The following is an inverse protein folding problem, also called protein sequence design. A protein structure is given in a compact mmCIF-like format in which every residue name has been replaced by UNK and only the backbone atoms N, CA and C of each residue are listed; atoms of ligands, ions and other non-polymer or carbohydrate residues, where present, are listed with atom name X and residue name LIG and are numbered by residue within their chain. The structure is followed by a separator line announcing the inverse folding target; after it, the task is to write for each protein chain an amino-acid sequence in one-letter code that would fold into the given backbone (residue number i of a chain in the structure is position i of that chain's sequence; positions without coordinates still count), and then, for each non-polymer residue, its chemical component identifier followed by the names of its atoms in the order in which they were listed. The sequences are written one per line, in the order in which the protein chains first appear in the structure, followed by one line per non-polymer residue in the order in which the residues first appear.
data_IF_827770086811
#
_entry.id   IF_827770086811
#
_cell.length_a   1.000
_cell.length_b   1.000
_cell.length_c   1.000
_cell.angle_alpha   90.00
_cell.angle_beta   90.00
_cell.angle_gamma   90.00
#
_symmetry.space_group_name_H-M   'P 1'
#
loop_
_entity.id
_entity.type
_entity.pdbx_description
1 polymer ?
#
# COMPACT_ATOMS: atom_id res chain seq x y z
N UNK A 1 -56.34 -81.05 1.89
CA UNK A 1 -57.13 -81.61 0.85
C UNK A 1 -56.44 -82.42 -0.21
N UNK A 2 -56.00 -83.51 -0.67
CA UNK A 2 -55.88 -84.45 -0.89
C UNK A 2 -55.36 -84.50 -2.66
N UNK A 3 -54.78 -85.36 -2.91
CA UNK A 3 -54.72 -86.48 -3.05
C UNK A 3 -53.85 -86.76 -4.35
N UNK A 4 -52.58 -87.26 -4.55
CA UNK A 4 -51.89 -88.44 -5.32
C UNK A 4 -53.08 -89.23 -5.93
N UNK A 5 -52.42 -89.90 -7.06
CA UNK A 5 -51.52 -90.87 -7.26
C UNK A 5 -51.31 -91.39 -9.01
N UNK A 6 -50.20 -92.27 -8.71
CA UNK A 6 -49.78 -93.46 -9.63
C UNK A 6 -49.48 -93.43 -11.19
N UNK A 7 -48.89 -93.77 -11.40
CA UNK A 7 -48.36 -94.99 -12.05
C UNK A 7 -47.81 -94.92 -13.97
N UNK A 8 -46.76 -95.32 -13.80
CA UNK A 8 -46.04 -97.05 -14.31
C UNK A 8 -45.34 -96.34 -15.36
N UNK A 9 -44.20 -97.21 -15.47
CA UNK A 9 -43.30 -98.44 -15.44
C UNK A 9 -43.29 -98.39 -17.13
N UNK A 10 -41.44 -98.41 -17.33
CA UNK A 10 -41.01 -99.56 -17.82
C UNK A 10 -39.68 -99.15 -18.54
N UNK A 11 -38.67 -100.01 -18.12
CA UNK A 11 -37.48 -100.36 -18.17
C UNK A 11 -37.09 -100.85 -19.79
N UNK A 12 -36.73 -100.52 -21.04
CA UNK A 12 -35.36 -101.55 -21.00
C UNK A 12 -33.90 -100.72 -21.27
N UNK A 13 -32.77 -101.33 -21.26
CA UNK A 13 -31.67 -101.99 -21.78
C UNK A 13 -30.49 -101.31 -22.16
N UNK A 14 -29.34 -101.02 -21.59
CA UNK A 14 -28.35 -100.92 -21.57
C UNK A 14 -27.71 -101.26 -23.09
N UNK A 15 -27.02 -99.74 -23.69
CA UNK A 15 -25.98 -100.00 -24.74
C UNK A 15 -24.71 -99.30 -24.56
N UNK A 16 -23.45 -99.75 -24.09
CA UNK A 16 -22.41 -99.39 -23.72
C UNK A 16 -21.38 -98.49 -25.40
N UNK A 17 -21.83 -97.17 -24.92
CA UNK A 17 -20.29 -96.53 -25.70
C UNK A 17 -19.56 -95.90 -24.98
N UNK A 18 -18.07 -96.12 -26.04
CA UNK A 18 -16.73 -95.91 -25.51
C UNK A 18 -16.21 -94.86 -25.46
N UNK A 19 -15.58 -95.14 -24.32
CA UNK A 19 -14.91 -93.53 -23.75
C UNK A 19 -13.91 -92.82 -24.87
N UNK A 20 -14.25 -91.68 -25.24
CA UNK A 20 -13.32 -90.47 -25.85
C UNK A 20 -12.85 -89.55 -24.74
N UNK A 21 -12.60 -89.78 -23.63
CA UNK A 21 -12.18 -88.88 -23.13
C UNK A 21 -10.45 -88.00 -22.82
N UNK A 22 -9.74 -89.32 -23.16
CA UNK A 22 -8.46 -88.70 -23.46
C UNK A 22 -7.97 -87.50 -24.54
N UNK A 23 -8.41 -87.65 -25.61
CA UNK A 23 -8.32 -86.92 -26.42
C UNK A 23 -8.76 -85.44 -26.42
N UNK A 24 -10.09 -85.28 -25.53
CA UNK A 24 -10.59 -84.06 -24.94
C UNK A 24 -9.93 -83.24 -23.69
N UNK A 25 -9.38 -83.85 -23.34
CA UNK A 25 -8.44 -83.69 -21.86
C UNK A 25 -6.71 -83.06 -23.02
N UNK A 26 -6.77 -83.98 -23.28
CA UNK A 26 -5.27 -83.53 -24.70
C UNK A 26 -5.40 -81.56 -25.24
N UNK A 27 -6.73 -81.37 -25.86
CA UNK A 27 -7.06 -80.35 -26.48
C UNK A 27 -7.36 -79.18 -24.99
N UNK A 28 -7.93 -79.27 -24.09
CA UNK A 28 -7.85 -78.57 -23.07
C UNK A 28 -6.61 -77.94 -22.52
N UNK A 29 -6.04 -78.67 -22.34
CA UNK A 29 -4.21 -78.62 -21.60
C UNK A 29 -4.01 -78.17 -22.53
N UNK A 30 -3.85 -77.85 -24.37
CA UNK A 30 -3.28 -76.82 -25.16
C UNK A 30 -3.62 -75.99 -25.47
N UNK A 31 -5.16 -75.77 -25.23
CA UNK A 31 -5.39 -74.58 -25.46
C UNK A 31 -5.40 -73.97 -24.09
N UNK A 32 -5.44 -74.31 -23.04
CA UNK A 32 -4.98 -73.71 -21.54
C UNK A 32 -3.47 -73.06 -21.57
N UNK A 33 -2.63 -73.79 -22.03
CA UNK A 33 -0.96 -73.35 -22.42
C UNK A 33 -0.67 -72.63 -23.61
N UNK A 34 -1.78 -72.33 -24.67
CA UNK A 34 -1.89 -71.54 -25.79
C UNK A 34 -2.51 -70.19 -24.74
N UNK A 35 -3.59 -70.03 -23.71
CA UNK A 35 -3.95 -69.15 -23.23
C UNK A 35 -2.83 -68.64 -22.22
N UNK A 36 -2.31 -69.68 -21.63
CA UNK A 36 -0.92 -69.40 -20.86
C UNK A 36 -0.02 -68.46 -22.19
N UNK A 37 0.67 -68.89 -22.87
CA UNK A 37 1.51 -68.13 -23.59
C UNK A 37 1.10 -66.73 -24.42
N UNK A 38 -0.44 -66.57 -24.95
CA UNK A 38 -0.91 -65.00 -24.88
C UNK A 38 -0.67 -64.39 -23.58
N UNK A 39 -1.28 -65.05 -22.72
CA UNK A 39 -1.45 -63.99 -21.17
C UNK A 39 -0.02 -63.83 -21.59
N UNK A 40 1.16 -64.80 -21.18
CA UNK A 40 2.45 -64.07 -20.76
C UNK A 40 3.41 -63.38 -22.04
N UNK A 41 2.66 -62.95 -23.09
CA UNK A 41 2.86 -62.35 -24.66
C UNK A 41 2.15 -60.91 -24.63
N UNK A 42 0.70 -61.42 -24.06
CA UNK A 42 0.04 -59.82 -23.35
C UNK A 42 0.78 -58.38 -22.27
N UNK A 43 1.06 -59.68 -21.12
CA UNK A 43 1.90 -59.46 -20.05
C UNK A 43 3.47 -58.92 -20.46
N UNK A 44 3.74 -59.05 -21.09
CA UNK A 44 5.44 -59.13 -22.12
C UNK A 44 4.96 -57.80 -22.83
N UNK A 45 3.88 -57.23 -23.76
CA UNK A 45 3.94 -56.84 -24.94
C UNK A 45 3.11 -55.73 -24.09
N UNK A 46 2.76 -55.57 -22.76
CA UNK A 46 2.43 -54.22 -22.04
C UNK A 46 3.80 -53.81 -21.70
N UNK A 47 5.01 -53.83 -22.02
CA UNK A 47 5.95 -53.23 -22.58
C UNK A 47 6.31 -51.37 -22.38
N UNK A 48 6.64 -50.85 -20.99
CA UNK A 48 7.44 -49.79 -20.57
C UNK A 48 6.69 -48.32 -21.39
N UNK A 49 5.26 -48.44 -21.23
CA UNK A 49 5.30 -47.08 -22.36
C UNK A 49 6.25 -46.19 -22.04
N UNK A 50 7.16 -46.17 -22.97
CA UNK A 50 7.93 -45.43 -23.07
C UNK A 50 7.40 -43.69 -22.89
N UNK A 51 7.99 -43.50 -21.93
CA UNK A 51 7.86 -42.05 -20.86
C UNK A 51 8.67 -40.95 -21.88
N UNK A 52 7.57 -40.31 -22.65
CA UNK A 52 8.77 -38.57 -23.16
C UNK A 52 8.38 -37.59 -22.67
N UNK A 53 10.06 -37.85 -22.10
CA UNK A 53 10.25 -36.31 -21.39
C UNK A 53 10.70 -35.56 -22.50
N UNK A 54 10.41 -34.67 -21.98
CA UNK A 54 11.33 -33.49 -22.67
C UNK A 54 12.63 -33.40 -22.38
N UNK A 55 13.57 -32.75 -23.17
CA UNK A 55 14.82 -32.85 -23.00
C UNK A 55 15.39 -31.45 -22.69
N UNK A 56 16.01 -31.27 -22.00
CA UNK A 56 16.49 -29.91 -21.67
C UNK A 56 18.02 -29.53 -21.57
N UNK A 57 18.58 -28.74 -21.95
CA UNK A 57 20.70 -28.34 -21.57
C UNK A 57 20.34 -27.33 -20.79
N UNK A 58 21.36 -27.32 -19.68
CA UNK A 58 22.13 -26.23 -18.67
C UNK A 58 22.23 -25.15 -19.77
N UNK A 59 21.56 -23.87 -19.17
CA UNK A 59 21.90 -22.57 -19.84
C UNK A 59 23.53 -22.06 -18.90
N UNK A 60 24.53 -21.98 -20.05
CA UNK A 60 25.82 -21.58 -19.33
C UNK A 60 25.82 -19.66 -19.87
N UNK A 61 26.10 -18.98 -18.65
CA UNK A 61 26.62 -17.68 -18.74
C UNK A 61 25.10 -16.86 -18.88
N UNK A 62 24.12 -17.68 -18.29
CA UNK A 62 22.88 -16.76 -17.82
C UNK A 62 22.71 -16.26 -16.79
N UNK A 63 21.72 -15.42 -16.34
CA UNK A 63 21.34 -14.49 -15.22
C UNK A 63 19.74 -15.35 -14.39
N UNK A 64 20.06 -14.76 -13.13
CA UNK A 64 18.72 -15.43 -12.35
C UNK A 64 18.58 -13.51 -11.40
N UNK A 65 17.80 -13.00 -11.49
CA UNK A 65 16.75 -12.00 -10.74
C UNK A 65 15.79 -12.71 -9.43
N UNK A 66 16.15 -12.63 -8.32
CA UNK A 66 15.12 -13.21 -7.57
C UNK A 66 14.56 -11.65 -7.03
N UNK A 67 12.89 -11.73 -7.44
CA UNK A 67 12.55 -10.59 -7.21
C UNK A 67 10.89 -10.98 -6.05
N UNK A 68 10.92 -9.81 -5.46
CA UNK A 68 9.47 -10.26 -4.59
C UNK A 68 8.66 -8.60 -4.81
N UNK A 69 7.37 -9.58 -5.11
CA UNK A 69 6.14 -8.48 -5.55
C UNK A 69 5.42 -7.72 -4.12
N UNK A 70 5.63 -6.50 -3.90
CA UNK A 70 5.13 -5.48 -3.08
C UNK A 70 3.96 -4.71 -3.77
N UNK A 71 2.59 -4.92 -3.23
CA UNK A 71 1.58 -4.51 -3.10
C UNK A 71 1.20 -3.16 -2.67
N UNK A 72 1.29 -2.02 -3.28
CA UNK A 72 1.34 -0.74 -2.20
C UNK A 72 0.22 0.66 -3.56
N UNK A 73 0.67 1.54 -3.22
CA UNK A 73 0.46 2.99 -3.74
C UNK A 73 1.20 3.43 -3.33
N UNK A 74 0.98 4.66 -5.24
CA UNK A 74 1.83 5.88 -5.14
C UNK A 74 1.38 6.96 -4.45
N UNK A 75 2.26 7.84 -3.71
CA UNK A 75 2.24 8.96 -2.48
C UNK A 75 3.27 9.65 -3.06
N UNK A 76 2.81 11.17 -2.89
CA UNK A 76 3.52 12.45 -2.42
C UNK A 76 5.01 12.09 -1.47
N UNK A 77 5.91 12.20 -1.58
CA UNK A 77 6.61 12.42 -0.47
C UNK A 77 6.45 12.78 0.82
N UNK A 78 5.53 14.02 0.93
CA UNK A 78 5.41 15.11 2.04
C UNK A 78 3.80 15.82 1.39
N UNK A 79 3.06 15.28 2.10
CA UNK A 79 1.63 15.99 2.04
C UNK A 79 1.17 17.21 3.54
N UNK A 80 0.96 17.84 3.26
CA UNK A 80 0.69 19.07 4.08
C UNK A 80 -0.18 19.60 4.03
N UNK A 81 -1.03 19.43 5.60
CA UNK A 81 -2.57 19.56 5.50
C UNK A 81 -2.59 20.99 5.93
N UNK A 82 -3.10 21.89 5.42
CA UNK A 82 -3.20 23.30 5.79
C UNK A 82 -4.79 23.53 6.34
N UNK A 83 -4.68 23.98 7.69
CA UNK A 83 -5.46 24.17 8.60
C UNK A 83 -5.68 25.43 9.15
N UNK A 84 -6.76 26.28 9.54
CA UNK A 84 -6.84 27.21 9.51
C UNK A 84 -6.45 28.39 10.94
N UNK A 85 -6.33 28.98 11.05
CA UNK A 85 -5.52 29.54 12.23
C UNK A 85 -6.59 30.40 13.52
N UNK A 86 -7.89 30.20 13.00
CA UNK A 86 -9.01 30.79 13.65
C UNK A 86 -10.55 29.39 13.75
N UNK A 87 -10.88 29.97 14.35
CA UNK A 87 -12.70 28.98 14.07
C UNK A 87 -13.48 30.36 13.53
N UNK A 88 -14.13 29.26 12.48
CA UNK A 88 -15.01 30.48 12.07
C UNK A 88 -15.85 29.26 11.03
N UNK A 89 -16.17 30.40 9.79
CA UNK A 89 -17.09 29.54 8.52
C UNK A 89 -16.43 29.83 7.18
N UNK A 90 -16.29 28.90 6.50
CA UNK A 90 -15.42 29.04 5.11
C UNK A 90 -16.64 30.69 4.24
N UNK A 91 -15.90 31.30 3.82
CA UNK A 91 -16.56 32.41 3.05
C UNK A 91 -16.35 32.83 1.62
N UNK A 92 -14.89 32.20 1.81
CA UNK A 92 -14.56 32.22 0.13
C UNK A 92 -13.18 30.76 0.27
N UNK A 93 -13.68 30.50 -0.83
CA UNK A 93 -12.36 29.35 -1.63
C UNK A 93 -11.90 29.68 -2.53
N UNK A 94 -10.72 30.05 -2.99
CA UNK A 94 -10.13 30.25 -4.69
C UNK A 94 -9.59 30.03 -5.37
N UNK A 95 -9.68 28.01 -4.90
CA UNK A 95 -8.44 27.22 -6.00
C UNK A 95 -9.15 26.03 -5.34
N UNK A 96 -9.37 24.89 -6.17
CA UNK A 96 -9.81 23.49 -6.73
C UNK A 96 -8.78 22.61 -6.90
N UNK A 97 -9.58 21.25 -5.89
CA UNK A 97 -8.71 19.94 -6.05
C UNK A 97 -8.02 19.92 -7.72
N UNK A 98 -6.45 20.04 -7.79
CA UNK A 98 -6.21 19.93 -9.23
C UNK A 98 -5.07 21.17 -9.18
N UNK A 99 -5.27 22.38 -8.63
CA UNK A 99 -5.05 23.95 -8.93
C UNK A 99 -3.34 23.55 -8.38
N UNK A 100 -2.85 24.03 -8.86
CA UNK A 100 -1.52 24.69 -9.11
C UNK A 100 -1.05 25.95 -7.56
N UNK A 101 -0.58 26.20 -6.87
CA UNK A 101 -0.75 27.06 -5.95
C UNK A 101 1.11 27.01 -5.32
N UNK A 102 1.19 28.21 -5.31
CA UNK A 102 2.50 29.03 -4.39
C UNK A 102 2.69 29.33 -3.03
N UNK A 103 3.77 29.42 -2.19
CA UNK A 103 3.65 29.89 -1.05
C UNK A 103 3.11 30.70 -0.66
N UNK A 104 2.35 31.00 0.23
CA UNK A 104 1.97 32.26 0.09
C UNK A 104 0.46 32.98 -0.63
N UNK A 105 0.45 32.09 -1.31
CA UNK A 105 -1.32 32.02 -2.27
C UNK A 105 -2.33 31.67 -1.08
N UNK A 106 -3.68 32.73 -1.66
CA UNK A 106 -4.50 33.12 -0.51
C UNK A 106 -5.78 31.70 -1.13
N UNK A 107 -5.89 30.94 -0.08
CA UNK A 107 -6.38 29.29 -0.14
C UNK A 107 -8.02 29.72 -0.12
N UNK A 108 -8.13 30.68 1.03
CA UNK A 108 -9.82 30.83 1.44
C UNK A 108 -9.95 31.86 2.06
N UNK A 109 -10.73 31.94 2.80
CA UNK A 109 -11.61 33.39 3.69
C UNK A 109 -12.41 32.67 4.49
N UNK A 110 -12.15 33.23 5.54
CA UNK A 110 -12.93 32.27 6.66
C UNK A 110 -13.75 33.72 7.68
N UNK A 111 -14.78 33.24 7.58
CA UNK A 111 -15.69 34.18 8.25
C UNK A 111 -15.90 34.00 9.71
N UNK A 112 -15.43 35.25 10.49
CA UNK A 112 -15.24 34.76 12.48
C UNK A 112 -16.81 34.43 12.72
N UNK A 113 -17.39 33.75 13.60
CA UNK A 113 -18.84 33.53 13.88
C UNK A 113 -18.35 34.17 15.56
N UNK A 114 -18.43 35.05 15.76
CA UNK A 114 -18.35 35.67 17.29
C UNK A 114 -19.44 34.87 18.44
N UNK A 115 -18.91 34.65 19.59
CA UNK A 115 -19.51 34.52 20.44
C UNK A 115 -20.04 35.46 20.92
N UNK A 116 -21.30 35.34 20.90
CA UNK A 116 -22.29 36.59 21.52
C UNK A 116 -22.59 36.81 23.21
N UNK A 117 -21.87 35.99 24.05
CA UNK A 117 -21.43 36.21 25.49
C UNK A 117 -20.33 37.15 25.47
N UNK A 118 -19.18 36.61 24.63
CA UNK A 118 -18.44 37.19 24.50
C UNK A 118 -18.21 38.59 24.12
N UNK A 119 -19.01 38.71 23.35
CA UNK A 119 -19.14 40.20 22.03
C UNK A 119 -19.82 41.21 23.25
N UNK A 120 -20.78 40.86 23.87
CA UNK A 120 -21.56 41.34 25.11
C UNK A 120 -20.87 41.92 26.49
N UNK A 121 -20.05 40.84 26.98
CA UNK A 121 -19.13 41.14 28.00
C UNK A 121 -18.04 42.00 27.52
N UNK A 122 -17.11 42.07 26.01
CA UNK A 122 -16.34 43.32 25.59
C UNK A 122 -17.16 44.60 25.55
N UNK A 123 -18.01 44.43 24.84
CA UNK A 123 -19.40 45.66 24.97
C UNK A 123 -19.70 46.33 25.94
N UNK A 124 -20.11 45.53 27.25
CA UNK A 124 -20.09 45.96 28.68
C UNK A 124 -18.74 46.57 29.14
N UNK A 125 -17.87 46.42 29.10
CA UNK A 125 -16.63 46.47 29.52
C UNK A 125 -16.37 48.23 28.47
N UNK A 126 -16.78 48.33 27.56
CA UNK A 126 -16.08 49.53 26.61
C UNK A 126 -17.04 50.35 27.07
N UNK A 127 -18.44 50.09 27.37
CA UNK A 127 -19.32 51.10 28.32
C UNK A 127 -19.02 51.74 29.43
N UNK A 128 -18.17 50.98 30.05
CA UNK A 128 -17.74 51.08 31.90
C UNK A 128 -16.61 51.62 31.39
N UNK A 129 -15.69 51.42 30.23
CA UNK A 129 -14.21 52.44 30.38
C UNK A 129 -14.73 53.81 29.86
N UNK A 130 -15.42 53.76 28.94
CA UNK A 130 -16.31 55.37 28.21
C UNK A 130 -16.68 56.30 29.35
N UNK A 131 -17.07 55.81 30.10
CA UNK A 131 -18.08 56.39 31.50
C UNK A 131 -16.89 56.71 32.50
N UNK A 132 -15.91 56.11 32.67
CA UNK A 132 -14.65 56.59 33.30
C UNK A 132 -13.92 57.86 32.95
N UNK A 133 -13.89 57.46 31.96
CA UNK A 133 -13.34 58.30 30.93
C UNK A 133 -13.93 59.32 30.67
N UNK A 134 -15.11 59.87 31.02
CA UNK A 134 -15.85 60.87 30.47
C UNK A 134 -15.88 61.96 31.99
N UNK A 135 -15.70 61.27 33.00
CA UNK A 135 -15.78 61.40 34.12
C UNK A 135 -14.24 62.42 34.38
N UNK A 136 -13.25 61.34 33.94
CA UNK A 136 -11.59 61.95 34.33
C UNK A 136 -11.29 62.85 33.61
N UNK A 137 -12.17 62.63 32.30
CA UNK A 137 -12.20 64.18 31.22
C UNK A 137 -12.68 65.45 32.02
N UNK A 138 -13.51 65.55 32.39
CA UNK A 138 -15.07 66.38 33.36
C UNK A 138 -13.74 67.16 34.29
N UNK A 139 -12.82 66.22 35.32
CA UNK A 139 -12.37 66.83 35.88
C UNK A 139 -11.39 66.75 35.58
N UNK A 140 -10.30 66.57 34.62
CA UNK A 140 -8.93 67.13 34.34
C UNK A 140 -9.14 68.70 33.40
N UNK A 141 -10.11 68.99 32.91
CA UNK A 141 -10.78 69.76 32.01
C UNK A 141 -11.41 71.24 33.19
N UNK A 142 -11.76 70.86 34.07
CA UNK A 142 -12.22 71.57 35.29
C UNK A 142 -10.56 72.30 35.94
N UNK A 143 -9.84 70.99 35.92
CA UNK A 143 -8.63 71.26 37.16
C UNK A 143 -7.84 72.00 35.93
N UNK A 144 -7.71 72.21 34.65
CA UNK A 144 -6.89 72.79 33.78
C UNK A 144 -7.56 73.93 33.99
N UNK A 145 -8.67 74.45 33.44
CA UNK A 145 -8.95 75.67 33.43
C UNK A 145 -8.84 76.49 35.18
N UNK A 146 -8.65 75.88 36.18
CA UNK A 146 -8.03 76.14 37.41
C UNK A 146 -6.57 76.18 37.43
N UNK A 147 -6.26 75.64 37.15
CA UNK A 147 -4.51 75.77 36.69
C UNK A 147 -3.71 77.07 35.84
N UNK A 148 -4.63 77.00 34.57
CA UNK A 148 -5.01 77.94 33.48
C UNK A 148 -4.45 79.39 34.65
N UNK A 149 -6.34 79.59 35.41
CA UNK A 149 -5.84 80.94 36.47
C UNK A 149 -4.99 80.87 37.29
N UNK A 150 -4.13 80.15 37.75
CA UNK A 150 -3.24 79.78 38.83
C UNK A 150 -3.73 79.85 40.41
N UNK A 151 -5.25 79.12 40.28
CA UNK A 151 -5.81 78.51 41.34
C UNK A 151 -5.66 77.62 42.18
N UNK A 152 -5.09 76.55 41.17
CA UNK A 152 -4.83 75.47 41.05
C UNK A 152 -3.62 74.94 41.64
N UNK A 153 -2.92 73.83 42.28
CA UNK A 153 -1.76 73.06 42.15
C UNK A 153 -1.11 72.58 41.27
N UNK A 154 0.07 72.64 40.73
CA UNK A 154 0.65 71.54 39.66
C UNK A 154 0.40 70.47 39.54
N UNK A 155 0.30 69.60 41.01
CA UNK A 155 0.93 68.33 41.64
C UNK A 155 -0.54 67.84 41.27
N UNK A 156 -2.07 68.23 41.34
CA UNK A 156 -3.42 68.42 41.50
C UNK A 156 -3.35 67.81 39.59
N UNK A 157 -3.16 69.53 39.33
CA UNK A 157 -3.49 69.39 37.48
C UNK A 157 -2.44 67.80 36.76
N UNK A 158 -1.21 67.92 37.12
CA UNK A 158 -0.49 66.54 36.75
C UNK A 158 -1.18 65.36 36.92
N UNK A 159 -1.62 65.06 38.64
CA UNK A 159 -2.18 64.17 38.55
C UNK A 159 -3.64 63.69 37.82
N UNK A 160 -4.56 64.85 37.93
CA UNK A 160 -5.68 64.98 37.06
C UNK A 160 -5.32 64.49 35.53
N UNK A 161 -4.58 64.93 34.64
CA UNK A 161 -3.93 64.91 33.41
C UNK A 161 -3.51 63.14 33.64
N UNK A 162 -3.08 62.91 33.95
CA UNK A 162 -2.20 61.00 34.29
C UNK A 162 -3.58 60.24 34.45
N UNK A 163 -4.45 60.35 35.00
CA UNK A 163 -5.54 59.82 35.77
C UNK A 163 -6.63 59.93 34.24
N UNK A 164 -6.72 61.24 33.36
CA UNK A 164 -7.23 61.33 32.00
C UNK A 164 -6.58 60.59 31.04
N UNK A 165 -5.46 60.19 31.40
CA UNK A 165 -4.85 59.57 30.19
C UNK A 165 -4.62 57.93 30.37
N UNK A 166 -4.88 57.60 31.85
CA UNK A 166 -4.55 56.45 31.79
C UNK A 166 -6.48 55.81 31.47
N UNK A 167 -7.61 56.38 32.07
CA UNK A 167 -8.82 56.16 31.66
C UNK A 167 -8.77 56.09 29.84
N UNK A 168 -8.12 57.05 29.47
CA UNK A 168 -8.11 56.99 27.70
C UNK A 168 -7.46 55.74 27.33
N UNK A 169 -6.57 55.45 27.29
CA UNK A 169 -5.77 54.38 26.90
C UNK A 169 -6.54 52.95 27.85
N UNK A 170 -7.01 52.68 28.91
CA UNK A 170 -7.96 51.67 28.96
C UNK A 170 -9.52 51.67 27.86
N UNK A 171 -10.23 52.81 28.01
CA UNK A 171 -11.02 53.09 26.70
C UNK A 171 -10.63 52.49 25.52
N UNK A 172 -9.14 52.75 24.81
CA UNK A 172 -8.92 52.45 23.62
C UNK A 172 -9.00 50.85 23.39
N UNK A 173 -8.47 50.51 24.84
CA UNK A 173 -8.02 48.88 25.31
C UNK A 173 -9.21 48.23 24.49
N UNK A 174 -9.99 48.65 25.08
CA UNK A 174 -11.71 47.98 25.54
C UNK A 174 -12.33 47.84 24.44
N UNK A 175 -12.00 49.19 23.39
CA UNK A 175 -12.08 49.00 22.07
C UNK A 175 -11.40 47.81 20.92
N UNK A 176 -10.43 48.04 21.15
CA UNK A 176 -9.85 47.57 20.62
C UNK A 176 -9.79 45.85 20.62
N UNK A 177 -10.08 45.41 22.16
CA UNK A 177 -10.45 43.86 22.51
C UNK A 177 -12.10 43.61 21.87
N UNK A 178 -12.86 44.95 21.67
CA UNK A 178 -14.08 44.54 21.30
C UNK A 178 -14.55 44.21 19.91
N UNK A 179 -13.74 44.94 19.07
CA UNK A 179 -13.30 44.63 17.65
C UNK A 179 -13.02 43.51 17.22
N UNK A 180 -11.62 43.05 18.06
CA UNK A 180 -11.31 41.77 18.04
C UNK A 180 -12.22 40.38 18.20
N UNK A 181 -12.60 40.75 18.97
CA UNK A 181 -14.10 39.79 19.90
C UNK A 181 -15.07 39.63 18.30
N UNK A 182 -15.18 40.86 17.55
CA UNK A 182 -16.47 40.65 16.63
C UNK A 182 -16.00 40.39 15.46
N UNK A 183 -14.77 40.69 15.05
CA UNK A 183 -14.04 40.70 13.56
C UNK A 183 -13.22 39.45 13.71
N UNK A 184 -12.43 39.13 14.45
CA UNK A 184 -11.14 38.52 14.73
C UNK A 184 -9.89 39.08 14.34
N UNK A 185 -9.90 40.48 14.07
CA UNK A 185 -8.78 41.64 13.75
C UNK A 185 -8.94 42.70 14.63
N UNK A 186 -7.70 43.72 14.21
CA UNK A 186 -7.71 44.77 14.90
C UNK A 186 -6.89 45.81 14.07
N UNK A 187 -7.23 46.83 14.13
CA UNK A 187 -6.98 47.95 13.10
C UNK A 187 -4.95 47.99 13.66
N UNK A 188 -4.60 47.49 14.56
CA UNK A 188 -2.65 47.16 15.12
C UNK A 188 -2.45 46.27 13.87
N UNK A 189 -3.35 44.79 14.23
CA UNK A 189 -2.46 43.85 13.31
C UNK A 189 -3.62 43.12 11.72
N UNK A 190 -3.96 44.20 11.54
CA UNK A 190 -3.97 44.23 10.14
C UNK A 190 -3.02 43.89 9.45
N UNK A 191 -1.47 43.48 9.29
CA UNK A 191 -0.92 42.41 8.68
C UNK A 191 -0.66 40.84 8.86
N UNK A 192 -1.49 40.77 9.81
CA UNK A 192 -1.91 39.60 10.12
C UNK A 192 -3.63 39.09 10.28
N UNK A 193 -3.90 39.38 9.13
CA UNK A 193 -5.52 38.79 9.03
C UNK A 193 -5.56 37.68 8.82
N UNK A 194 -5.80 36.41 10.20
CA UNK A 194 -6.09 35.18 11.12
C UNK A 194 -7.17 34.93 10.06
N UNK A 195 -8.28 35.71 9.35
CA UNK A 195 -9.46 35.47 8.67
C UNK A 195 -9.07 34.83 7.50
N UNK A 196 -7.79 34.61 7.20
CA UNK A 196 -7.26 34.37 5.67
C UNK A 196 -6.22 33.08 5.79
N UNK A 197 -6.39 32.12 4.88
CA UNK A 197 -5.55 30.94 4.77
C UNK A 197 -4.83 31.01 3.74
N UNK A 198 -3.64 30.83 3.79
CA UNK A 198 -2.98 30.89 2.77
C UNK A 198 -1.58 29.18 2.98
N UNK A 199 -1.18 29.10 1.52
CA UNK A 199 -0.52 28.27 1.72
C UNK A 199 0.54 27.95 2.16
N UNK A 200 0.86 27.25 2.57
CA UNK A 200 2.07 27.14 3.73
C UNK A 200 3.29 26.36 2.76
N UNK A 201 3.15 25.66 1.11
CA UNK A 201 3.78 25.60 0.73
C UNK A 201 3.65 25.43 -0.27
N UNK A 202 4.43 25.76 -1.46
CA UNK A 202 4.30 24.99 -2.84
C UNK A 202 4.00 23.52 -3.55
N UNK A 203 2.56 23.84 -4.19
CA UNK A 203 2.27 22.35 -4.87
C UNK A 203 1.18 22.32 -5.46
N UNK A 204 0.36 20.90 -5.29
CA UNK A 204 -0.47 21.06 -5.94
C UNK A 204 -1.76 20.40 -5.10
N UNK A 205 -2.75 21.30 -5.04
CA UNK A 205 -4.07 20.65 -3.94
C UNK A 205 -4.32 19.09 -4.35
N UNK A 206 -3.97 18.44 -3.70
CA UNK A 206 -4.86 16.96 -3.74
C UNK A 206 -6.15 16.91 -3.02
N UNK A 207 -6.29 17.39 -2.11
CA UNK A 207 -7.95 17.69 -1.77
C UNK A 207 -8.41 18.63 -0.69
N UNK A 208 -9.73 18.85 -0.94
CA UNK A 208 -10.46 19.81 0.22
C UNK A 208 -11.50 19.59 0.32
N UNK A 209 -11.53 18.93 1.30
CA UNK A 209 -12.64 18.35 2.32
C UNK A 209 -13.64 19.27 3.11
N UNK A 210 -13.66 20.91 2.66
CA UNK A 210 -14.62 21.91 2.92
C UNK A 210 -15.07 22.60 1.98
N UNK A 211 -15.78 22.96 1.74
CA UNK A 211 -17.10 24.05 0.71
C UNK A 211 -17.73 25.14 1.81
N UNK A 212 -17.63 26.24 0.81
CA UNK A 212 -18.10 27.59 1.22
C UNK A 212 -19.79 27.12 2.40
N UNK A 213 -19.07 27.59 3.41
CA UNK A 213 -20.54 27.83 4.12
C UNK A 213 -20.08 26.56 5.50
N UNK A 214 -18.54 25.74 5.39
CA UNK A 214 -18.84 24.67 6.38
C UNK A 214 -17.93 25.64 7.63
N UNK A 215 -18.26 24.98 8.59
CA UNK A 215 -17.49 25.33 10.16
C UNK A 215 -16.07 24.66 9.88
N UNK A 216 -15.16 25.64 10.45
CA UNK A 216 -13.42 25.19 9.97
C UNK A 216 -13.39 25.10 11.49
N UNK A 217 -12.15 24.65 12.74
CA UNK A 217 -12.31 24.70 13.64
C UNK A 217 -10.14 24.76 13.63
N UNK A 218 -9.44 25.46 14.07
CA UNK A 218 -8.40 25.67 14.13
C UNK A 218 -7.59 24.52 14.98
N UNK A 219 -6.94 24.19 15.06
CA UNK A 219 -5.88 23.00 15.47
C UNK A 219 -5.49 23.31 17.26
N UNK A 220 -6.08 22.23 18.15
CA UNK A 220 -5.08 23.01 19.97
C UNK A 220 -4.66 21.43 20.28
N UNK A 221 -4.84 21.48 21.41
CA UNK A 221 -4.14 20.68 22.08
C UNK A 221 -5.24 19.32 22.25
N UNK A 222 -6.01 19.25 22.18
CA UNK A 222 -7.44 18.53 22.23
C UNK A 222 -8.47 17.91 20.79
N UNK A 223 -7.60 18.95 19.30
CA UNK A 223 -8.51 18.68 18.14
C UNK A 223 -7.67 18.82 17.41
N UNK A 224 -7.03 18.22 16.55
CA UNK A 224 -6.33 18.60 15.55
C UNK A 224 -6.55 19.63 13.91
N UNK A 225 -7.58 20.08 14.46
CA UNK A 225 -8.42 20.65 13.82
C UNK A 225 -8.98 20.48 12.29
N UNK A 226 -9.52 21.47 11.95
CA UNK A 226 -10.61 21.15 10.19
C UNK A 226 -9.02 21.42 9.48
N UNK A 227 -9.14 20.61 8.44
CA UNK A 227 -8.24 20.28 7.41
C UNK A 227 -9.23 21.58 6.27
N UNK A 228 -8.29 22.39 5.63
CA UNK A 228 -9.09 23.17 4.50
C UNK A 228 -8.54 22.44 3.35
N UNK A 229 -7.31 22.58 3.00
CA UNK A 229 -7.17 21.61 1.80
C UNK A 229 -5.40 20.73 2.00
N UNK A 230 -5.06 20.11 1.41
CA UNK A 230 -4.08 19.46 1.68
C UNK A 230 -3.20 19.62 0.28
N UNK A 231 -1.76 19.71 0.07
CA UNK A 231 -0.86 20.36 -0.81
C UNK A 231 0.08 19.68 -0.71
N UNK A 232 0.24 18.99 -1.77
CA UNK A 232 1.75 18.65 -2.30
C UNK A 232 3.00 18.44 -3.23
N UNK A 233 3.94 18.13 -3.10
CA UNK A 233 4.62 18.34 -5.10
C UNK A 233 4.40 16.66 -5.50
N UNK A 234 4.05 16.65 -6.39
CA UNK A 234 3.35 15.78 -7.46
C UNK A 234 4.77 15.53 -8.22
N UNK A 235 6.19 16.83 -8.28
CA UNK A 235 7.14 16.26 -9.05
C UNK A 235 8.54 15.03 -8.06
N UNK A 236 8.30 14.69 -6.91
CA UNK A 236 8.40 13.70 -6.01
C UNK A 236 7.49 13.17 -5.03
N UNK A 237 7.19 11.84 -5.55
CA UNK A 237 6.75 10.60 -5.34
C UNK A 237 7.33 9.51 -4.80
N UNK A 238 6.78 8.68 -4.30
CA UNK A 238 7.31 7.52 -3.47
C UNK A 238 6.22 6.57 -3.86
N UNK A 239 6.90 5.56 -4.49
CA UNK A 239 6.12 3.97 -4.22
C UNK A 239 5.86 3.58 -2.59
N UNK A 240 4.73 3.33 -1.79
CA UNK A 240 4.39 3.35 -0.27
C UNK A 240 3.88 1.71 -0.51
N UNK A 241 4.51 0.51 -0.43
CA UNK A 241 4.28 -0.47 0.14
C UNK A 241 4.71 -1.47 1.23
N UNK A 242 3.86 -2.85 1.04
CA UNK A 242 3.99 -3.39 2.25
C UNK A 242 4.69 -4.94 1.77
N UNK A 243 5.58 -5.48 2.51
CA UNK A 243 6.47 -6.52 2.27
C UNK A 243 6.28 -7.58 3.75
N UNK A 244 6.15 -9.06 3.43
CA UNK A 244 6.36 -9.68 4.32
C UNK A 244 7.24 -9.90 5.01
N UNK A 245 7.25 -10.34 6.45
CA UNK A 245 8.68 -10.93 7.44
C UNK A 245 9.36 -11.90 6.80
N UNK A 246 8.74 -12.62 5.57
CA UNK A 246 9.78 -13.90 5.61
C UNK A 246 11.28 -13.06 4.08
N UNK A 247 10.55 -12.17 3.46
CA UNK A 247 11.15 -11.25 2.64
C UNK A 247 11.92 -10.28 2.87
N UNK A 248 11.62 -9.48 4.37
CA UNK A 248 12.11 -8.67 4.76
C UNK A 248 13.43 -8.08 4.70
N UNK A 249 14.21 -9.34 5.23
CA UNK A 249 15.53 -9.38 4.97
C UNK A 249 16.48 -9.04 4.29
N UNK A 250 15.78 -9.34 3.15
CA UNK A 250 16.52 -9.47 1.40
C UNK A 250 16.16 -8.18 1.03
N UNK A 251 14.88 -7.07 1.34
CA UNK A 251 14.69 -6.12 0.69
C UNK A 251 15.87 -5.23 1.60
N UNK A 252 16.83 -4.25 0.30
CA UNK A 252 17.60 -3.55 1.02
C UNK A 252 17.36 -2.04 0.75
N UNK A 253 17.86 -1.35 1.51
CA UNK A 253 18.06 -0.02 1.15
C UNK A 253 19.03 -0.17 -0.10
N UNK A 254 18.62 0.77 -1.08
CA UNK A 254 19.39 0.87 -2.73
C UNK A 254 19.10 -0.23 -3.99
N UNK A 255 17.87 -1.22 -3.51
CA UNK A 255 17.72 -2.22 -4.31
C UNK A 255 16.87 -1.30 -5.55
N UNK A 256 17.08 -1.70 -6.47
CA UNK A 256 16.00 -1.13 -7.93
C UNK A 256 15.01 -2.04 -7.67
N UNK A 257 13.70 -1.02 -8.21
CA UNK A 257 12.30 -1.33 -8.01
C UNK A 257 11.88 -0.96 -9.74
N UNK A 258 10.91 -2.13 -9.93
CA UNK A 258 10.24 -1.75 -11.19
C UNK A 258 8.91 -1.78 -10.87
N UNK A 259 8.04 -0.39 -11.05
CA UNK A 259 7.08 -0.60 -10.61
C UNK A 259 5.35 -1.12 -11.72
N UNK A 260 4.54 -1.20 -11.23
CA UNK A 260 3.71 -1.19 -12.42
C UNK A 260 2.44 -1.00 -12.02
N UNK A 261 1.56 0.21 -12.63
CA UNK A 261 0.57 0.85 -11.85
C UNK A 261 -0.70 0.11 -12.60
N UNK A 262 -1.68 0.01 -11.98
CA UNK A 262 -2.78 -0.87 -12.58
C UNK A 262 -3.64 0.00 -13.55
N UNK A 263 -3.46 1.38 -13.39
CA UNK A 263 -4.65 2.44 -14.05
C UNK A 263 -3.58 2.80 -15.52
N UNK A 264 -2.23 2.07 -15.46
CA UNK A 264 -1.29 2.83 -17.18
C UNK A 264 -0.68 1.48 -17.17
N UNK A 265 -1.55 0.48 -17.69
CA UNK A 265 -1.17 -0.76 -18.19
C UNK A 265 0.25 -0.80 -19.19
N UNK A 266 0.53 0.03 -19.94
CA UNK A 266 1.59 0.12 -20.86
C UNK A 266 2.53 0.60 -19.93
N UNK A 267 2.86 1.54 -19.03
CA UNK A 267 4.13 2.18 -18.47
C UNK A 267 4.53 1.95 -17.65
N UNK A 268 6.03 1.54 -17.29
CA UNK A 268 6.84 1.13 -16.00
C UNK A 268 7.66 2.12 -15.26
N UNK A 269 7.40 2.21 -14.56
CA UNK A 269 8.38 3.42 -14.02
C UNK A 269 9.11 2.49 -13.10
N UNK A 270 10.53 3.31 -13.08
CA UNK A 270 11.85 2.92 -12.15
C UNK A 270 11.77 3.88 -10.70
N UNK A 271 12.04 2.92 -9.83
CA UNK A 271 12.21 3.34 -8.47
C UNK A 271 13.31 2.80 -7.44
N UNK A 272 14.04 3.54 -6.82
CA UNK A 272 15.07 2.78 -5.38
C UNK A 272 14.50 2.95 -4.55
N UNK A 273 14.80 1.78 -3.48
CA UNK A 273 13.99 1.77 -2.13
C UNK A 273 14.94 2.44 -1.35
N UNK A 274 14.52 3.39 -0.72
CA UNK A 274 14.81 4.83 0.56
C UNK A 274 14.89 3.72 1.64
N UNK A 275 13.71 3.51 1.85
CA UNK A 275 13.54 3.21 3.31
C UNK A 275 12.77 1.95 3.28
N UNK A 276 13.51 0.59 4.20
CA UNK A 276 12.70 -0.54 5.31
C UNK A 276 12.48 0.04 6.53
N UNK A 277 10.72 0.23 6.71
CA UNK A 277 10.67 0.36 8.39
C UNK A 277 11.42 -0.85 8.98
N UNK A 278 11.86 -0.62 10.19
CA UNK A 278 12.41 -1.52 11.45
C UNK A 278 11.43 -1.98 12.03
N UNK A 279 10.26 -1.54 12.18
CA UNK A 279 9.18 -1.92 12.22
C UNK A 279 7.78 -2.79 11.79
N UNK A 280 7.89 -4.22 12.15
CA UNK A 280 6.71 -4.63 11.48
C UNK A 280 5.07 -3.87 12.14
N UNK A 281 3.93 -3.90 11.30
CA UNK A 281 2.98 -3.86 11.72
C UNK A 281 2.16 -4.69 11.49
N UNK A 282 0.96 -5.40 12.53
CA UNK A 282 0.00 -6.27 12.40
C UNK A 282 -0.88 -6.03 11.77
N UNK A 283 -0.96 -6.24 10.50
CA UNK A 283 -2.62 -6.06 9.84
C UNK A 283 -3.01 -7.64 9.10
N UNK A 284 -4.39 -7.63 10.24
CA UNK A 284 -5.28 -9.08 10.04
C UNK A 284 -4.36 -10.12 10.50
N UNK A 285 -3.26 -10.21 11.28
CA UNK A 285 -2.68 -11.17 11.61
C UNK A 285 -1.58 -11.75 10.68
N UNK A 286 -1.27 -11.14 9.97
CA UNK A 286 -0.08 -10.87 8.97
C UNK A 286 0.93 -9.88 9.58
N UNK A 287 2.27 -9.85 9.74
CA UNK A 287 3.34 -8.87 10.26
C UNK A 287 3.74 -8.50 8.64
N UNK A 288 3.57 -7.24 8.61
CA UNK A 288 4.15 -6.59 7.43
C UNK A 288 5.19 -5.19 8.03
N UNK A 289 5.93 -5.38 6.78
CA UNK A 289 6.79 -3.80 7.27
C UNK A 289 6.68 -3.37 5.98
N UNK A 290 6.73 -1.87 6.06
CA UNK A 290 6.49 -0.72 5.05
C UNK A 290 7.87 -0.64 4.19
N UNK A 291 7.88 -0.46 2.96
CA UNK A 291 8.64 0.03 2.17
C UNK A 291 8.50 1.39 1.34
N UNK A 292 9.30 2.17 1.39
CA UNK A 292 9.14 3.25 0.37
C UNK A 292 10.30 3.18 -0.45
N UNK A 293 10.12 3.46 -1.80
CA UNK A 293 10.64 3.71 -2.83
C UNK A 293 10.44 4.59 -3.90
N UNK A 294 11.63 5.55 -4.05
CA UNK A 294 11.70 6.91 -4.60
C UNK A 294 11.34 6.43 -5.79
N UNK A 295 10.56 7.33 -6.66
CA UNK A 295 10.07 6.88 -8.19
C UNK A 295 11.36 7.89 -8.79
N UNK A 296 11.74 7.62 -10.17
CA UNK A 296 12.45 8.45 -10.98
C UNK A 296 12.08 8.25 -12.58
N UNK A 297 12.07 9.13 -13.15
CA UNK A 297 11.98 9.08 -14.43
C UNK A 297 11.43 10.35 -15.00
N UNK A 298 11.45 11.02 -16.30
CA UNK A 298 10.99 12.41 -17.17
C UNK A 298 9.84 12.07 -16.91
N UNK A 299 8.95 11.57 -16.93
CA UNK A 299 7.54 11.48 -16.89
C UNK A 299 6.30 10.92 -15.93
N UNK A 300 6.77 11.72 -14.65
CA UNK A 300 6.12 11.77 -13.57
C UNK A 300 4.36 12.39 -14.12
N UNK A 301 4.49 13.08 -14.36
CA UNK A 301 2.82 13.59 -14.56
C UNK A 301 1.44 12.83 -14.94
N UNK A 302 1.43 11.95 -15.69
CA UNK A 302 0.54 10.53 -15.46
C UNK A 302 0.40 9.78 -14.47
N UNK A 303 1.47 9.88 -13.53
CA UNK A 303 1.39 9.21 -11.81
C UNK A 303 0.08 10.60 -11.09
N UNK A 304 -0.63 9.91 -10.32
CA UNK A 304 -1.48 10.60 -9.61
C UNK A 304 -1.21 9.53 -8.22
N UNK A 305 -1.71 10.51 -7.41
CA UNK A 305 -1.75 10.53 -5.43
C UNK A 305 -2.50 9.27 -5.52
N UNK A 306 -2.36 8.41 -4.54
CA UNK A 306 -3.58 7.31 -4.40
C UNK A 306 -3.89 6.49 -5.79
N UNK A 307 -2.77 6.06 -6.74
CA UNK A 307 -2.33 5.54 -7.49
C UNK A 307 -2.03 3.84 -7.07
N UNK A 308 -3.21 2.70 -7.04
CA UNK A 308 -2.67 1.38 -6.64
C UNK A 308 -1.45 0.94 -7.41
N UNK A 309 -0.02 0.18 -7.44
CA UNK A 309 0.56 -0.44 -8.02
C UNK A 309 1.10 -1.98 -7.28
N UNK A 310 1.83 -2.23 -8.17
CA UNK A 310 2.69 -3.45 -7.98
C UNK A 310 4.00 -3.19 -7.90
N UNK A 311 4.71 -3.28 -7.26
CA UNK A 311 6.41 -2.82 -7.63
C UNK A 311 7.56 -4.11 -6.99
N UNK A 312 7.89 -4.29 -8.26
CA UNK A 312 8.73 -6.11 -8.44
C UNK A 312 10.38 -5.33 -7.91
N UNK A 313 10.39 -5.79 -6.28
CA UNK A 313 11.47 -5.49 -6.01
C UNK A 313 12.94 -6.42 -6.62
N UNK A 314 13.67 -5.61 -6.78
CA UNK A 314 15.13 -7.49 -6.78
C UNK A 314 16.03 -7.29 -5.20
N UNK A 315 15.83 -8.71 -5.28
CA UNK A 315 16.28 -8.80 -3.86
C UNK A 315 17.82 -9.52 -3.89
N UNK A 316 17.94 -10.47 -5.36
CA UNK A 316 19.45 -10.82 -5.27
C UNK A 316 19.14 -11.08 -7.11
N UNK A 317 20.82 -10.34 -7.41
CA UNK A 317 21.18 -10.19 -8.64
C UNK A 317 22.50 -10.68 -9.17
N UNK A 318 22.41 -12.43 -10.02
CA UNK A 318 23.63 -13.33 -10.21
C UNK A 318 23.91 -13.38 -11.91
N UNK A 319 24.65 -13.02 -12.65
CA UNK A 319 25.38 -13.48 -13.79
C UNK A 319 26.69 -14.33 -13.93
N UNK A 320 26.67 -14.81 -15.46
CA UNK A 320 27.69 -15.47 -15.73
C UNK A 320 27.13 -16.90 -15.11
N UNK A 321 25.98 -17.36 -14.88
CA UNK A 321 25.98 -18.60 -13.87
C UNK A 321 25.51 -19.82 -14.90
N UNK A 322 25.82 -20.37 -14.27
CA UNK A 322 25.06 -21.95 -14.69
C UNK A 322 23.44 -22.76 -14.64
N UNK A 323 22.77 -22.45 -14.85
CA UNK A 323 21.26 -22.15 -15.02
C UNK A 323 20.03 -23.82 -15.25
N UNK A 324 19.64 -24.20 -14.57
CA UNK A 324 18.63 -25.14 -14.97
C UNK A 324 17.41 -24.41 -14.74
N UNK A 325 16.40 -25.10 -15.53
CA UNK A 325 14.67 -24.99 -15.13
C UNK A 325 14.42 -25.91 -13.92
N UNK A 326 13.96 -25.21 -13.46
CA UNK A 326 13.37 -25.36 -11.67
C UNK A 326 12.99 -27.04 -12.05
N UNK A 327 11.99 -27.09 -13.02
CA UNK A 327 11.27 -28.02 -13.04
C UNK A 327 11.79 -29.39 -13.26
N UNK A 328 12.95 -29.12 -13.66
CA UNK A 328 13.89 -30.17 -13.77
C UNK A 328 15.04 -31.13 -12.72
N UNK A 329 14.25 -30.61 -11.31
CA UNK A 329 15.21 -30.67 -10.41
C UNK A 329 14.07 -31.98 -9.51
N UNK A 330 14.77 -32.41 -8.79
CA UNK A 330 13.59 -33.69 -7.63
C UNK A 330 14.54 -33.08 -6.52
N UNK A 331 13.58 -32.52 -5.31
CA UNK A 331 14.54 -32.92 -3.71
C UNK A 331 13.86 -33.94 -3.37
N UNK A 332 14.67 -34.32 -2.46
CA UNK A 332 14.78 -35.65 -1.48
C UNK A 332 15.40 -35.55 -0.22
N UNK A 333 14.65 -34.64 1.09
CA UNK A 333 14.83 -34.50 2.33
C UNK A 333 16.07 -33.23 1.66
N UNK A 334 17.37 -33.07 1.94
CA UNK A 334 17.77 -32.03 2.35
C UNK A 334 18.85 -31.92 1.08
N UNK A 335 18.50 -32.96 0.05
CA UNK A 335 19.17 -33.33 -1.13
C UNK A 335 18.34 -32.38 -2.51
N UNK A 336 19.32 -32.41 -3.53
CA UNK A 336 18.30 -31.95 -4.63
C UNK A 336 19.68 -33.23 -5.95
N UNK A 337 18.49 -33.78 -6.54
CA UNK A 337 18.82 -34.33 -7.87
C UNK A 337 18.07 -33.94 -9.40
N UNK A 338 19.10 -34.31 -9.97
CA UNK A 338 18.67 -33.82 -11.36
C UNK A 338 18.64 -35.24 -12.28
N UNK A 339 18.25 -35.58 -13.33
CA UNK A 339 18.23 -36.97 -14.39
C UNK A 339 19.20 -36.87 -15.51
N UNK A 340 20.04 -37.09 -15.64
CA UNK A 340 21.24 -36.94 -17.14
C UNK A 340 20.91 -37.67 -18.02
N UNK A 341 20.73 -37.75 -19.07
CA UNK A 341 20.34 -38.30 -20.05
C UNK A 341 21.73 -39.32 -20.54
N UNK A 342 22.08 -40.79 -19.75
CA UNK A 342 22.83 -41.65 -20.03
C UNK A 342 23.48 -41.94 -21.84
N UNK A 343 24.08 -43.42 -21.90
CA UNK A 343 24.24 -43.47 -22.96
C UNK A 343 23.42 -44.96 -23.25
N UNK A 344 22.52 -44.92 -23.94
CA UNK A 344 21.40 -45.91 -23.87
C UNK A 344 20.03 -45.40 -24.05
N UNK A 345 19.72 -43.83 -23.45
CA UNK A 345 18.72 -43.58 -23.73
C UNK A 345 18.15 -43.70 -21.84
N UNK A 346 18.80 -43.83 -21.05
CA UNK A 346 18.48 -44.09 -19.46
C UNK A 346 18.60 -43.13 -18.97
N UNK A 347 17.67 -42.31 -18.22
CA UNK A 347 18.37 -41.30 -16.99
C UNK A 347 18.79 -41.69 -15.75
N UNK A 348 19.86 -41.28 -15.73
CA UNK A 348 20.98 -41.64 -14.28
C UNK A 348 20.55 -40.28 -13.19
N UNK A 349 20.37 -40.44 -12.32
CA UNK A 349 19.99 -39.94 -10.66
C UNK A 349 21.23 -38.94 -10.51
N UNK A 350 21.83 -37.62 -10.53
CA UNK A 350 22.99 -37.32 -10.38
C UNK A 350 22.52 -36.30 -9.29
N UNK A 351 23.02 -36.35 -7.94
CA UNK A 351 23.38 -35.53 -7.20
C UNK A 351 23.72 -33.63 -7.37
N UNK A 352 22.57 -32.52 -7.35
CA UNK A 352 23.64 -31.38 -7.57
C UNK A 352 23.52 -30.59 -6.35
N UNK A 353 24.27 -29.26 -6.68
CA UNK A 353 23.78 -28.24 -5.25
C UNK A 353 23.69 -27.01 -6.30
N UNK A 354 22.86 -26.24 -5.68
CA UNK A 354 21.71 -25.43 -6.10
C UNK A 354 22.32 -24.11 -5.00
N UNK A 355 21.99 -23.07 -5.62
CA UNK A 355 22.32 -21.48 -5.28
C UNK A 355 20.90 -21.18 -5.30
N UNK A 356 21.04 -20.18 -6.03
CA UNK A 356 19.60 -18.78 -6.39
C UNK A 356 19.13 -19.68 -6.84
N UNK A 357 17.49 -19.45 -6.87
CA UNK A 357 16.53 -19.43 -7.25
C UNK A 357 15.30 -18.17 -7.64
N UNK A 358 14.57 -18.27 -9.16
CA UNK A 358 13.73 -17.23 -9.15
C UNK A 358 12.39 -18.04 -9.30
N UNK A 359 12.41 -19.45 -8.80
CA UNK A 359 10.99 -19.88 -9.54
C UNK A 359 10.78 -20.72 -10.53
N UNK A 360 11.68 -20.34 -11.51
CA UNK A 360 11.68 -20.84 -13.01
C UNK A 360 13.06 -21.13 -13.31
N UNK A 361 14.09 -20.77 -12.86
CA UNK A 361 15.30 -21.40 -13.27
C UNK A 361 16.59 -21.28 -11.46
N UNK A 362 17.32 -22.22 -11.41
CA UNK A 362 17.86 -22.39 -10.46
C UNK A 362 19.30 -22.66 -11.11
N UNK A 363 20.24 -22.11 -10.40
CA UNK A 363 21.82 -21.80 -10.28
C UNK A 363 22.58 -23.30 -9.66
N UNK A 364 23.00 -23.55 -10.49
CA UNK A 364 23.85 -25.25 -10.07
C UNK A 364 25.18 -24.59 -9.98
N UNK A 365 25.17 -24.61 -8.77
CA UNK A 365 27.02 -24.38 -8.29
C UNK A 365 27.87 -25.60 -8.18
N UNK A 366 27.75 -27.00 -8.21
CA UNK A 366 28.37 -28.15 -8.47
C UNK A 366 27.21 -29.37 -9.06
N UNK A 367 27.95 -30.13 -9.27
CA UNK A 367 27.14 -31.34 -10.02
C UNK A 367 27.00 -31.55 -11.63
N UNK A 368 26.95 -30.69 -12.55
CA UNK A 368 26.94 -30.57 -13.47
C UNK A 368 28.13 -29.74 -14.75
N UNK A 369 28.26 -29.82 -15.71
CA UNK A 369 29.40 -29.31 -16.29
C UNK A 369 28.63 -28.82 -17.24
N UNK A 370 27.26 -28.10 -17.79
CA UNK A 370 26.84 -27.96 -18.54
C UNK A 370 26.47 -28.29 -20.17
N UNK A 371 27.11 -29.19 -20.77
CA UNK A 371 26.79 -30.08 -21.65
C UNK A 371 25.55 -31.44 -21.85
N UNK A 372 25.58 -31.36 -20.16
CA UNK A 372 24.54 -32.64 -20.22
C UNK A 372 22.77 -32.47 -20.94
N UNK A 373 22.08 -32.97 -21.04
CA UNK A 373 20.86 -33.32 -21.72
C UNK A 373 20.09 -33.53 -20.25
N UNK A 374 19.24 -33.09 -19.32
CA UNK A 374 18.53 -33.13 -18.29
C UNK A 374 17.07 -33.67 -18.85
N UNK A 375 16.46 -34.41 -18.36
CA UNK A 375 15.12 -34.45 -18.16
C UNK A 375 14.33 -33.46 -17.51
N UNK A 376 13.41 -33.18 -18.58
CA UNK A 376 12.22 -32.21 -18.00
C UNK A 376 11.25 -32.67 -17.97
N UNK A 377 10.08 -32.37 -18.08
CA UNK A 377 8.57 -32.94 -17.88
C UNK A 377 8.28 -34.16 -18.55
N UNK A 378 6.92 -34.62 -17.77
CA UNK A 378 6.65 -35.89 -18.87
C UNK A 378 5.93 -34.82 -20.23
N UNK A 379 5.93 -35.74 -21.72
CA UNK A 379 5.33 -35.11 -22.66
C UNK A 379 3.58 -35.30 -22.31
N UNK A 380 3.03 -35.04 -22.18
CA UNK A 380 1.38 -35.59 -22.97
C UNK A 380 1.51 -36.06 -24.16
N UNK A 381 1.37 -36.97 -24.39
CA UNK A 381 0.95 -37.94 -25.71
C UNK A 381 -0.31 -36.84 -26.44
N UNK A 382 -0.22 -35.88 -27.02
CA UNK A 382 -1.46 -35.48 -27.75
C UNK A 382 -1.73 -36.69 -28.44
N UNK A 383 -3.35 -36.94 -27.77
CA UNK A 383 -4.15 -37.82 -28.87
C UNK A 383 -4.55 -37.17 -30.24
#
# INVERSE_FOLDING_TARGET
MIQDPSQSGTVPVQKKRAKKWPKILLWVVIGLAIIGVIATAIVKSQGKTKELYEEVTPTANDSIVKSTVLTGSIEPRDEILVKPNMNGIIAELNHLPGDFVQEGELIAKIQMVPDVAMVQSAAARVDAARVDLKRTEEVYKRDKSLYDQQILAKETYETSFANYRRAKIEYDSAVEQLDLTRTGSSASTSKRNNTLVFATVTGTILEQPVKVGSRVTMANNFSEGTTVVSIADLTDLLFIGNVNESDVNNVTVGSPVTIHVGALKDKTYHAVVEYVSPKGKDTSGTILFEVKAAISGDDLSALKAGFSSNAEVEMAHKTGILTIPEATVTYEGDKSFVFVKGGKGQYEKKEVTLGLSDGIKVEVLSGLTGDETLRGNLMKKKN
#
